data_IF_392659713953
#
_entry.id   IF_392659713953
#
_cell.length_a   1.000
_cell.length_b   1.000
_cell.length_c   1.000
_cell.angle_alpha   90.00
_cell.angle_beta   90.00
_cell.angle_gamma   90.00
#
_symmetry.space_group_name_H-M   'P 1'
#
loop_
_entity.id
_entity.type
_entity.pdbx_description
1 polymer ?
#
# COMPACT_ATOMS: atom_id res chain seq x y z
N UNK A 1 7.73 10.13 22.35
CA UNK A 1 7.87 9.65 21.44
C UNK A 1 8.47 11.25 20.45
N UNK A 2 9.23 10.84 19.59
CA UNK A 2 10.16 12.17 18.87
C UNK A 2 9.00 12.39 17.75
N UNK A 3 8.32 13.44 17.11
CA UNK A 3 7.77 13.85 16.14
C UNK A 3 8.84 14.56 15.37
N UNK A 4 8.58 14.50 13.82
CA UNK A 4 9.28 14.90 13.17
C UNK A 4 8.29 15.64 11.74
N UNK A 5 9.03 16.63 10.70
CA UNK A 5 7.90 17.01 9.85
C UNK A 5 8.48 15.97 8.59
N UNK A 6 7.13 16.12 7.82
CA UNK A 6 6.93 15.56 6.70
C UNK A 6 8.13 15.60 5.92
N UNK A 7 9.16 14.63 5.49
CA UNK A 7 10.39 14.46 4.71
C UNK A 7 9.85 14.43 2.84
N UNK A 8 8.53 14.21 2.89
CA UNK A 8 8.32 14.56 1.23
C UNK A 8 7.70 15.55 1.34
N UNK A 9 7.92 16.79 -0.13
CA UNK A 9 7.74 17.93 -0.75
C UNK A 9 5.95 17.98 -0.64
N UNK A 10 5.65 18.18 -0.18
CA UNK A 10 3.98 18.86 -0.11
C UNK A 10 3.75 19.98 -0.58
N UNK A 11 3.29 19.72 -1.81
CA UNK A 11 2.54 21.50 -2.08
C UNK A 11 1.02 21.71 -2.19
N UNK A 12 0.72 22.69 -1.91
CA UNK A 12 -1.05 22.76 -1.99
C UNK A 12 -0.85 24.39 -3.43
N UNK A 13 -1.71 24.01 -4.72
CA UNK A 13 -2.09 24.67 -5.23
C UNK A 13 -3.03 25.97 -5.19
N UNK A 14 -2.47 26.88 -4.62
CA UNK A 14 -3.30 28.05 -4.11
C UNK A 14 -4.74 28.97 -4.80
N UNK A 15 -4.79 28.27 -6.41
CA UNK A 15 -6.30 28.50 -6.69
C UNK A 15 -7.06 27.48 -7.20
N UNK A 16 -6.50 26.54 -6.93
CA UNK A 16 -7.55 24.93 -7.13
C UNK A 16 -7.17 24.11 -5.60
N UNK A 17 -6.66 24.70 -4.97
CA UNK A 17 -6.45 23.69 -3.65
C UNK A 17 -5.62 22.20 -3.76
N UNK A 18 -5.26 21.82 -5.07
CA UNK A 18 -4.91 20.63 -5.03
C UNK A 18 -3.37 20.71 -4.25
N UNK A 19 -3.98 19.63 -3.43
CA UNK A 19 -2.38 18.86 -2.97
C UNK A 19 -1.48 18.07 -4.02
N UNK A 20 -0.37 18.47 -3.55
CA UNK A 20 0.32 17.42 -5.06
C UNK A 20 1.81 17.12 -4.02
N UNK A 21 2.04 15.53 -3.93
CA UNK A 21 3.77 15.27 -3.63
C UNK A 21 4.21 14.53 -4.44
N UNK A 22 5.30 14.66 -5.05
CA UNK A 22 6.10 14.39 -6.00
C UNK A 22 5.40 14.51 -6.59
N UNK A 23 5.42 13.81 -8.06
CA UNK A 23 4.92 13.94 -9.63
C UNK A 23 3.52 13.93 -8.90
N UNK A 24 2.28 13.53 -8.22
CA UNK A 24 0.98 13.48 -8.00
C UNK A 24 0.02 13.96 -6.99
N UNK A 25 -1.20 14.28 -7.71
CA UNK A 25 -2.87 14.65 -6.91
C UNK A 25 -2.80 13.96 -5.81
N UNK A 26 -2.75 14.56 -4.57
CA UNK A 26 -3.54 13.98 -3.06
C UNK A 26 -4.21 14.04 -2.80
N UNK A 27 -4.82 13.35 -2.27
CA UNK A 27 -6.44 14.13 -0.75
C UNK A 27 -5.57 13.71 0.56
N UNK A 28 -5.84 15.18 1.43
CA UNK A 28 -5.69 14.58 2.46
C UNK A 28 -6.62 14.76 3.49
N UNK A 29 -7.34 13.39 4.07
CA UNK A 29 -8.56 12.47 4.30
C UNK A 29 -8.40 12.49 5.76
N UNK A 30 -8.81 12.47 6.55
CA UNK A 30 -8.78 12.03 8.12
C UNK A 30 -9.50 10.52 8.20
N UNK A 31 -8.30 9.98 9.05
CA UNK A 31 -7.94 8.52 9.36
C UNK A 31 -9.75 7.57 9.35
N UNK A 32 -9.94 8.04 9.84
CA UNK A 32 -11.40 7.99 10.56
C UNK A 32 -12.54 7.99 9.08
N UNK A 33 -12.68 8.96 8.90
CA UNK A 33 -13.59 9.31 7.64
C UNK A 33 -13.04 8.12 6.49
N UNK A 34 -12.20 8.24 5.98
CA UNK A 34 -11.63 6.92 5.21
C UNK A 34 -11.97 5.14 5.78
N UNK A 35 -11.53 5.00 6.78
CA UNK A 35 -11.89 3.38 7.77
C UNK A 35 -13.57 3.33 7.90
N UNK A 36 -14.53 4.60 8.16
CA UNK A 36 -15.42 4.38 8.41
C UNK A 36 -16.32 4.11 6.88
N UNK A 37 -15.61 4.82 6.04
CA UNK A 37 -16.75 4.10 4.92
C UNK A 37 -16.57 2.80 3.96
N UNK A 38 -14.55 2.49 4.63
CA UNK A 38 -14.66 1.31 4.47
C UNK A 38 -15.22 0.11 5.49
N UNK A 39 -15.48 0.19 6.46
CA UNK A 39 -16.47 -0.47 7.15
C UNK A 39 -17.88 -1.14 6.83
N UNK A 40 -18.08 0.39 5.96
CA UNK A 40 -19.49 0.99 5.86
C UNK A 40 -19.90 -0.01 4.52
N UNK A 41 -19.06 -0.35 3.65
CA UNK A 41 -19.04 -0.98 2.62
C UNK A 41 -18.79 -2.26 2.94
N UNK A 42 -17.85 -2.65 3.67
CA UNK A 42 -17.67 -4.24 3.92
C UNK A 42 -19.08 -4.84 4.32
N UNK A 43 -19.83 -4.29 5.21
CA UNK A 43 -20.73 -4.19 6.37
C UNK A 43 -21.95 -4.76 5.08
N UNK A 44 -21.84 -4.07 3.81
CA UNK A 44 -23.61 -4.41 2.63
C UNK A 44 -22.62 -5.69 2.08
N UNK A 45 -21.30 -5.47 1.47
CA UNK A 45 -20.68 -6.16 0.41
C UNK A 45 -20.23 -7.94 1.26
N UNK A 46 -20.34 -7.76 2.49
CA UNK A 46 -19.31 -8.68 2.68
C UNK A 46 -17.41 -8.28 2.41
N UNK A 47 -16.56 -8.99 3.31
CA UNK A 47 -15.25 -9.01 3.23
C UNK A 47 -14.78 -9.61 2.14
N UNK A 48 -15.07 -10.68 0.90
CA UNK A 48 -14.67 -11.19 0.11
C UNK A 48 -14.47 -10.37 -1.08
N UNK A 49 -16.00 -10.57 -1.21
CA UNK A 49 -16.33 -10.05 -2.34
C UNK A 49 -15.71 -7.76 -2.46
N UNK A 50 -15.54 -7.26 -1.36
CA UNK A 50 -15.37 -6.51 -1.40
C UNK A 50 -13.82 -6.20 -1.36
N UNK A 51 -13.15 -7.58 -1.04
CA UNK A 51 -11.35 -7.57 -1.32
C UNK A 51 -10.74 -7.46 -2.43
N UNK A 52 -12.12 -8.35 -3.24
CA UNK A 52 -11.83 -8.50 -4.58
C UNK A 52 -11.92 -7.28 -5.53
N UNK A 53 -12.44 -6.24 -5.26
CA UNK A 53 -12.85 -4.77 -5.73
C UNK A 53 -11.27 -4.06 -4.97
N UNK A 54 -11.07 -3.86 -4.55
CA UNK A 54 -10.39 -3.34 -3.61
C UNK A 54 -8.63 -3.67 -4.10
N UNK A 55 -8.67 -5.01 -4.59
CA UNK A 55 -7.57 -5.65 -4.85
C UNK A 55 -7.23 -5.50 -6.36
N UNK A 56 -8.60 -4.98 -7.37
CA UNK A 56 -8.48 -4.32 -8.66
C UNK A 56 -7.89 -2.94 -8.78
N UNK A 57 -8.65 -2.24 -7.97
CA UNK A 57 -8.75 -0.60 -7.59
C UNK A 57 -7.19 -0.37 -7.15
N UNK A 58 -6.80 -1.21 -6.22
CA UNK A 58 -5.67 -0.73 -5.53
C UNK A 58 -4.23 -1.44 -6.37
N UNK A 59 -4.33 -2.53 -7.38
CA UNK A 59 -3.39 -2.94 -8.20
C UNK A 59 -3.04 -1.56 -9.34
N UNK A 60 -4.26 -1.31 -9.88
CA UNK A 60 -3.93 -0.14 -11.00
C UNK A 60 -3.26 1.00 -10.12
N UNK A 61 -3.79 1.76 -9.33
CA UNK A 61 -3.50 2.31 -8.36
C UNK A 61 -1.75 2.43 -8.43
N UNK A 62 -1.50 1.77 -7.37
CA UNK A 62 -0.21 1.16 -7.66
C UNK A 62 1.03 1.03 -8.27
N UNK A 63 0.56 0.60 -9.30
CA UNK A 63 0.93 0.31 -11.21
C UNK A 63 1.17 1.71 -11.36
N UNK A 64 0.61 2.48 -11.49
CA UNK A 64 0.22 4.00 -11.95
C UNK A 64 1.05 4.80 -11.11
N UNK A 65 1.11 4.86 -9.58
CA UNK A 65 1.85 5.26 -8.72
C UNK A 65 3.66 5.03 -8.90
N UNK A 66 3.67 3.93 -9.24
CA UNK A 66 4.94 3.42 -9.29
C UNK A 66 5.79 3.68 -10.73
N UNK A 67 4.85 3.79 -11.46
CA UNK A 67 5.40 4.48 -13.17
C UNK A 67 5.42 5.94 -12.89
N UNK A 68 5.16 6.58 -12.12
CA UNK A 68 5.06 8.64 -12.25
C UNK A 68 6.26 8.82 -10.84
N UNK A 69 6.52 8.00 -9.92
CA UNK A 69 7.67 7.76 -9.22
C UNK A 69 8.71 7.68 -9.63
N UNK A 70 9.06 6.68 -10.24
CA UNK A 70 9.98 6.19 -11.33
C UNK A 70 10.85 7.24 -11.94
N UNK A 71 9.78 7.37 -12.74
CA UNK A 71 9.63 8.57 -13.85
C UNK A 71 10.32 9.92 -12.84
N UNK A 72 9.56 10.43 -11.78
CA UNK A 72 10.15 11.58 -11.19
C UNK A 72 11.32 11.61 -10.68
N UNK A 73 11.55 10.51 -10.14
CA UNK A 73 12.78 10.22 -9.23
C UNK A 73 13.59 9.57 -10.23
N UNK A 74 14.08 9.12 -11.54
CA UNK A 74 14.52 8.32 -12.08
C UNK A 74 15.28 7.02 -11.55
N UNK A 75 14.56 6.25 -10.79
CA UNK A 75 14.25 5.11 -10.30
C UNK A 75 13.82 3.72 -11.21
N UNK A 76 14.35 3.25 -10.75
CA UNK A 76 13.97 1.89 -11.49
C UNK A 76 14.58 0.31 -10.37
N UNK A 77 13.80 -0.66 -10.87
CA UNK A 77 14.07 -2.21 -10.31
C UNK A 77 13.35 -1.84 -8.87
N UNK A 78 14.15 -2.64 -7.89
CA UNK A 78 13.85 -2.41 -6.52
C UNK A 78 14.24 -0.88 -5.71
N UNK A 79 14.47 -0.18 -6.53
CA UNK A 79 14.35 1.62 -5.60
C UNK A 79 13.04 1.73 -6.10
N UNK A 80 12.63 1.43 -6.75
CA UNK A 80 11.11 1.76 -7.28
C UNK A 80 10.22 1.25 -6.01
N UNK A 81 10.07 -0.46 -5.71
CA UNK A 81 9.85 -0.56 -4.48
C UNK A 81 9.93 -0.34 -3.11
N UNK A 82 11.73 0.14 -2.71
CA UNK A 82 11.98 0.82 -1.54
C UNK A 82 11.14 2.02 -1.44
N UNK A 83 11.28 2.98 -2.65
CA UNK A 83 10.49 4.26 -2.40
C UNK A 83 9.34 4.52 -1.94
N UNK A 84 8.21 3.14 -2.78
CA UNK A 84 7.10 2.77 -2.75
C UNK A 84 6.30 2.64 -0.68
N UNK A 85 7.30 1.58 -0.83
CA UNK A 85 6.96 1.48 0.78
C UNK A 85 7.46 2.50 1.76
N UNK A 86 8.60 3.32 1.61
CA UNK A 86 8.81 4.49 2.59
C UNK A 86 7.52 5.69 2.27
N UNK A 87 7.31 5.64 1.16
CA UNK A 87 6.30 6.68 0.60
C UNK A 87 4.74 5.88 1.38
N UNK A 88 5.02 5.26 1.16
CA UNK A 88 3.10 4.48 1.88
C UNK A 88 3.58 4.62 3.81
N UNK A 89 4.42 4.59 4.25
CA UNK A 89 4.80 4.65 5.76
C UNK A 89 4.77 6.36 6.11
N UNK A 90 5.21 7.46 5.08
CA UNK A 90 5.34 8.59 5.32
C UNK A 90 4.07 9.20 4.90
N UNK A 91 3.07 8.60 3.95
CA UNK A 91 1.63 9.03 4.43
C UNK A 91 0.44 8.49 5.22
N UNK A 92 1.11 7.43 6.05
CA UNK A 92 0.72 7.60 7.55
C UNK A 92 -0.28 6.40 7.43
N UNK A 93 0.10 5.35 6.50
CA UNK A 93 -0.86 4.17 6.50
C UNK A 93 -0.44 3.13 7.60
N UNK A 94 0.62 3.18 7.79
CA UNK A 94 1.50 2.65 8.47
C UNK A 94 3.25 2.42 8.41
N UNK A 95 3.82 1.40 9.35
CA UNK A 95 5.01 1.13 9.14
C UNK A 95 5.34 0.20 7.97
N UNK A 96 5.81 0.13 6.81
CA UNK A 96 6.28 -0.56 6.09
C UNK A 96 7.67 -1.19 5.98
N UNK A 97 7.80 -2.49 6.03
CA UNK A 97 9.53 -3.32 5.96
C UNK A 97 9.39 -4.18 5.33
N UNK A 98 10.50 -4.02 3.91
CA UNK A 98 10.32 -4.77 2.86
C UNK A 98 10.92 -6.08 3.88
N UNK A 99 11.14 -7.32 4.31
CA UNK A 99 11.68 -8.26 4.42
C UNK A 99 12.01 -9.09 3.31
N UNK A 100 11.81 -9.22 2.51
CA UNK A 100 12.42 -10.13 1.27
C UNK A 100 11.71 -8.87 -0.17
N UNK A 101 12.40 -9.13 -1.13
CA UNK A 101 12.15 -8.77 -2.61
C UNK A 101 13.30 -9.33 -3.55
N UNK A 102 12.99 -10.51 -4.50
CA UNK A 102 13.31 -11.27 -5.00
C UNK A 102 12.48 -10.55 -6.49
N UNK A 103 12.59 -9.69 -7.19
CA UNK A 103 12.35 -9.61 -8.56
C UNK A 103 12.63 -10.58 -9.80
N UNK A 104 13.35 -11.20 -9.56
CA UNK A 104 13.65 -12.39 -10.47
C UNK A 104 12.87 -13.33 -10.50
N UNK A 105 12.47 -13.89 -8.96
CA UNK A 105 11.41 -14.95 -8.82
C UNK A 105 10.41 -14.09 -8.71
N UNK A 106 9.66 -13.03 -8.69
CA UNK A 106 8.29 -12.31 -8.15
C UNK A 106 8.10 -12.87 -6.86
N UNK A 107 8.87 -12.88 -6.11
CA UNK A 107 8.56 -13.21 -4.66
C UNK A 107 8.81 -11.49 -3.73
N UNK A 108 8.06 -11.61 -2.78
CA UNK A 108 8.00 -10.82 -1.72
C UNK A 108 7.38 -10.47 -0.43
N UNK A 109 8.21 -9.98 0.56
CA UNK A 109 7.27 -10.07 1.58
C UNK A 109 7.35 -8.58 2.76
N UNK A 110 6.33 -8.32 3.06
CA UNK A 110 5.81 -7.00 3.49
C UNK A 110 5.88 -7.11 5.10
N UNK A 111 6.46 -6.68 5.82
CA UNK A 111 5.53 -6.18 7.39
C UNK A 111 5.35 -5.33 7.31
N UNK A 112 3.68 -5.13 7.90
CA UNK A 112 3.12 -3.84 8.72
C UNK A 112 3.01 -3.77 9.86
N UNK A 113 3.90 -2.46 11.05
CA UNK A 113 3.42 -2.42 11.80
C UNK A 113 2.29 -0.85 11.81
N UNK A 114 1.79 -0.81 13.05
CA UNK A 114 1.08 0.69 13.10
C UNK A 114 -0.45 0.81 11.93
N UNK A 115 -0.65 -0.05 11.52
CA UNK A 115 -1.70 0.07 10.74
C UNK A 115 -2.95 0.91 10.97
N UNK A 116 -3.09 1.55 9.93
CA UNK A 116 -4.47 2.92 9.99
C UNK A 116 -5.92 1.90 10.17
N UNK A 117 -5.72 0.76 9.62
CA UNK A 117 -6.78 -0.15 10.01
C UNK A 117 -7.28 -0.94 11.17
N UNK A 118 -5.81 -1.34 11.66
CA UNK A 118 -6.15 -2.18 13.23
C UNK A 118 -6.18 -0.79 14.01
N UNK A 119 -5.79 0.27 13.82
CA UNK A 119 -5.86 1.50 15.09
C UNK A 119 -7.25 1.93 15.43
N UNK A 120 -7.83 1.87 14.14
CA UNK A 120 -9.50 1.56 13.90
C UNK A 120 -10.26 1.03 14.24
N UNK A 121 -9.99 -0.25 13.49
CA UNK A 121 -10.83 -1.93 14.03
C UNK A 121 -10.56 -2.55 15.49
N UNK A 122 -9.25 -2.03 15.65
CA UNK A 122 -8.56 -2.93 17.27
C UNK A 122 -8.25 -4.30 16.90
N UNK A 123 -8.58 -5.27 17.79
CA UNK A 123 -8.32 -6.71 18.04
C UNK A 123 -9.86 -7.10 17.59
N UNK A 124 -9.77 -7.50 16.08
CA UNK A 124 -11.31 -7.94 15.53
C UNK A 124 -11.12 -9.34 15.10
N UNK A 125 -9.79 -10.33 15.35
CA UNK A 125 -9.72 -11.55 15.32
C UNK A 125 -9.80 -12.05 13.70
N UNK A 126 -9.14 -11.22 12.85
CA UNK A 126 -9.59 -11.38 11.37
C UNK A 126 -8.41 -10.75 10.63
N UNK A 127 -8.14 -10.54 9.24
CA UNK A 127 -7.41 -9.51 8.14
C UNK A 127 -8.26 -8.55 7.92
N UNK A 128 -8.08 -7.42 8.69
CA UNK A 128 -8.24 -5.90 8.18
C UNK A 128 -7.66 -5.19 6.94
N UNK A 129 -6.52 -5.49 6.53
CA UNK A 129 -5.35 -4.82 6.23
C UNK A 129 -5.13 -5.03 4.35
N UNK A 130 -6.72 -6.41 4.09
CA UNK A 130 -6.29 -6.78 2.82
C UNK A 130 -6.33 -5.80 1.49
N UNK A 131 -6.82 -4.70 1.77
CA UNK A 131 -6.44 -3.26 0.67
C UNK A 131 -5.36 -3.55 0.25
N UNK A 132 -3.99 -3.92 0.50
CA UNK A 132 -2.67 -3.88 0.34
C UNK A 132 -2.31 -4.93 -0.38
N UNK A 133 -3.17 -5.84 -0.23
CA UNK A 133 -2.68 -6.84 -1.29
C UNK A 133 -2.66 -6.63 -2.86
N UNK A 134 -3.60 -6.01 -3.54
CA UNK A 134 -3.37 -5.26 -4.86
C UNK A 134 -2.72 -4.55 -4.51
N UNK A 135 -1.94 -3.52 -3.60
CA UNK A 135 -1.20 -2.15 -3.69
C UNK A 135 0.53 -3.05 -4.45
N UNK A 136 0.89 -4.56 -3.63
CA UNK A 136 2.33 -5.00 -3.49
C UNK A 136 2.07 -5.63 -4.88
N UNK A 137 1.23 -6.33 -5.41
CA UNK A 137 1.42 -7.14 -6.47
C UNK A 137 1.57 -5.78 -7.95
N UNK A 138 0.68 -4.85 -7.63
CA UNK A 138 0.49 -3.88 -8.73
C UNK A 138 2.13 -3.23 -8.93
N UNK A 139 2.34 -2.39 -7.80
CA UNK A 139 3.79 -2.44 -7.64
C UNK A 139 4.99 -3.16 -7.79
N UNK A 140 5.04 -4.69 -7.83
CA UNK A 140 5.87 -5.41 -8.20
C UNK A 140 5.70 -5.88 -9.82
N UNK A 141 4.63 -6.06 -9.98
CA UNK A 141 4.18 -6.09 -11.37
C UNK A 141 4.84 -5.28 -12.48
N UNK A 142 4.93 -4.02 -12.26
CA UNK A 142 4.33 -2.88 -12.70
C UNK A 142 6.53 -2.90 -12.82
N UNK A 143 7.54 -2.76 -12.26
CA UNK A 143 8.81 -2.96 -12.18
C UNK A 143 9.25 -3.99 -13.20
N UNK A 144 8.35 -5.36 -12.74
CA UNK A 144 8.82 -6.43 -13.56
C UNK A 144 8.47 -5.95 -15.53
N UNK A 145 7.37 -5.50 -15.66
CA UNK A 145 7.21 -5.11 -16.57
C UNK A 145 7.55 -3.93 -17.30
N UNK A 146 8.50 -2.78 -16.80
CA UNK A 146 9.09 -2.45 -17.05
C UNK A 146 10.72 -2.96 -17.60
N UNK A 147 10.91 -3.86 -16.40
CA UNK A 147 12.40 -4.89 -17.09
C UNK A 147 11.71 -5.73 -18.00
N UNK A 148 11.02 -5.73 -18.61
CA UNK A 148 10.08 -6.63 -19.77
C UNK A 148 10.34 -7.85 -19.32
N UNK A 149 9.98 -8.60 -18.19
CA UNK A 149 9.57 -10.02 -17.57
C UNK A 149 7.57 -10.52 -17.56
N UNK A 150 7.72 -11.48 -17.70
CA UNK A 150 6.42 -11.60 -18.40
C UNK A 150 5.53 -12.19 -16.98
N UNK A 151 6.21 -12.18 -15.68
CA UNK A 151 5.71 -12.29 -14.78
C UNK A 151 4.84 -11.30 -13.81
N UNK A 152 4.01 -12.39 -13.63
CA UNK A 152 2.88 -11.69 -12.73
C UNK A 152 2.56 -12.11 -11.48
N UNK A 153 2.39 -11.38 -10.26
CA UNK A 153 2.18 -12.13 -9.04
C UNK A 153 0.94 -11.29 -8.69
N UNK A 154 0.70 -12.41 -7.22
CA UNK A 154 -0.45 -12.24 -6.62
C UNK A 154 0.39 -12.25 -4.78
N UNK A 155 -1.12 -11.22 -3.97
CA UNK A 155 -0.51 -10.94 -2.68
C UNK A 155 -1.15 -11.33 -1.93
N UNK A 156 -0.98 -11.88 -1.06
CA UNK A 156 -1.87 -12.24 0.23
C UNK A 156 -1.42 -11.89 1.38
N UNK A 157 -2.36 -11.47 2.00
CA UNK A 157 -2.24 -11.06 3.61
C UNK A 157 -2.12 -12.47 4.52
N UNK A 158 -1.01 -12.69 5.20
CA UNK A 158 -0.61 -13.95 5.54
C UNK A 158 -1.63 -13.88 6.94
N UNK A 159 -0.78 -12.70 7.65
CA UNK A 159 -1.88 -12.47 9.33
C UNK A 159 -2.02 -10.73 9.14
N UNK A 160 -2.57 -10.61 10.21
CA UNK A 160 -2.83 -8.85 10.63
C UNK A 160 -2.21 -9.09 11.83
N UNK A 161 -2.29 -7.91 12.25
CA UNK A 161 -2.15 -6.65 13.90
C UNK A 161 -3.79 -7.12 14.37
N UNK A 162 -4.33 -7.19 13.67
CA UNK A 162 -6.05 -7.40 14.08
C UNK A 162 -6.60 -8.45 14.94
N UNK A 163 -5.68 -9.85 14.21
CA UNK A 163 -5.35 -11.08 14.69
C UNK A 163 -4.88 -11.35 15.90
N UNK A 164 -5.31 -12.24 16.94
CA UNK A 164 -4.88 -12.68 18.24
C UNK A 164 -3.70 -12.85 18.31
N UNK A 165 -2.19 -13.09 19.08
CA UNK A 165 -0.96 -13.13 18.81
C UNK A 165 -0.18 -12.07 17.83
N UNK A 166 -0.58 -11.60 17.16
CA UNK A 166 0.11 -10.78 16.33
C UNK A 166 -0.14 -9.33 16.60
N UNK A 167 1.23 -8.73 16.87
CA UNK A 167 1.25 -6.87 16.79
C UNK A 167 1.66 -6.38 15.45
N UNK A 168 1.72 -7.13 14.54
CA UNK A 168 2.42 -6.36 13.01
C UNK A 168 1.06 -7.28 11.91
N UNK A 169 1.36 -7.33 11.12
CA UNK A 169 0.43 -7.87 9.71
C UNK A 169 2.04 -8.22 8.94
N UNK A 170 1.98 -9.31 7.81
CA UNK A 170 2.71 -10.00 6.79
C UNK A 170 1.44 -10.37 5.62
N UNK A 171 2.30 -9.39 4.86
CA UNK A 171 2.02 -9.70 3.31
C UNK A 171 2.93 -10.59 2.43
N UNK A 172 2.44 -11.30 1.87
CA UNK A 172 4.04 -12.43 0.75
C UNK A 172 2.65 -12.24 -0.67
N UNK A 173 3.69 -11.84 -1.31
CA UNK A 173 3.74 -11.72 -2.32
C UNK A 173 4.26 -13.18 -3.59
N UNK A 174 3.97 -13.49 -4.41
CA UNK A 174 4.33 -15.15 -5.15
C UNK A 174 3.59 -14.80 -6.66
N UNK A 175 4.59 -15.56 -7.33
CA UNK A 175 4.16 -15.15 -9.04
C UNK A 175 2.93 -16.03 -9.01
N UNK A 176 1.65 -15.56 -10.14
CA UNK A 176 0.91 -16.03 -10.49
C UNK A 176 0.87 -17.59 -10.96
#
# INVERSE_FOLDING_TARGET
MATHAPEMPIQVDDETGVWTTDALPMLYVPRHFFVNNHMGIEEVLGADKYAEILYKAGYKSAWHWCEKEAECHGLEGAAVFEHYMKRLSQRGWGLFETQKLDLETGHAEVKLKHSAFVYVYGKVNRKVDYMFTGWFSGAIDQILAAKGSPIRTVTVQEYSGAEEGHDDGLFVTRPL
#
